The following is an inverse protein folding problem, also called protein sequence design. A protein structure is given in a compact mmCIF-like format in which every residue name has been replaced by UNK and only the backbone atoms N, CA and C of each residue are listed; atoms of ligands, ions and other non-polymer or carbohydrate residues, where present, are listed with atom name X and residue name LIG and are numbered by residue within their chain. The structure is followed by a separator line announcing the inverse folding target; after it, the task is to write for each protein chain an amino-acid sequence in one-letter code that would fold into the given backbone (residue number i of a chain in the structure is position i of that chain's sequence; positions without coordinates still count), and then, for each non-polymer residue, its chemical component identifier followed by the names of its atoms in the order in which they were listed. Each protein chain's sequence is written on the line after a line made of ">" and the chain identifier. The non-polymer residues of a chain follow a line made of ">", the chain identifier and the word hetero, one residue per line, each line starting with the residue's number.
data_IF_730859888129
#
_entry.id   IF_730859888129
#
_cell.length_a   1.000
_cell.length_b   1.000
_cell.length_c   1.000
_cell.angle_alpha   90.00
_cell.angle_beta   90.00
_cell.angle_gamma   90.00
#
_symmetry.space_group_name_H-M   'P 1'
#
loop_
_entity.id
_entity.type
_entity.pdbx_description
1 polymer ?
#
# COMPACT_ATOMS: atom_id res chain seq x y z
N UNK A 1 14.63 -22.47 33.97
CA UNK A 1 14.80 -21.67 32.56
C UNK A 1 14.12 -22.12 31.36
N UNK A 2 13.03 -22.36 31.43
CA UNK A 2 11.90 -23.31 30.73
C UNK A 2 11.90 -22.25 28.82
N UNK A 3 11.66 -23.31 28.12
CA UNK A 3 11.84 -22.45 26.54
C UNK A 3 10.34 -22.78 26.73
N UNK A 4 9.56 -21.41 26.17
CA UNK A 4 8.42 -21.27 25.99
C UNK A 4 7.96 -21.44 24.62
N UNK A 5 7.38 -22.99 24.24
CA UNK A 5 7.16 -23.34 23.19
C UNK A 5 6.16 -22.19 21.95
N UNK A 6 6.88 -22.16 21.14
CA UNK A 6 6.17 -21.01 19.95
C UNK A 6 4.49 -21.56 19.74
N UNK A 7 3.63 -20.39 20.12
CA UNK A 7 2.39 -20.69 19.87
C UNK A 7 2.71 -21.35 18.16
N UNK A 8 1.75 -22.46 17.89
CA UNK A 8 1.16 -23.10 16.55
C UNK A 8 0.50 -21.49 15.87
N UNK A 9 1.08 -20.97 14.79
CA UNK A 9 0.22 -19.92 13.79
C UNK A 9 -1.17 -20.38 14.17
N UNK A 10 -2.20 -19.89 14.27
CA UNK A 10 -3.43 -19.94 14.64
C UNK A 10 -4.58 -20.61 12.81
N UNK A 11 -4.29 -21.50 12.22
CA UNK A 11 -5.04 -21.63 10.84
C UNK A 11 -5.60 -20.22 10.32
N UNK A 12 -4.46 -19.92 9.43
CA UNK A 12 -5.51 -18.38 8.37
C UNK A 12 -6.85 -19.18 7.90
N UNK A 13 -7.95 -19.05 8.07
CA UNK A 13 -9.12 -18.73 7.21
C UNK A 13 -9.03 -18.88 6.32
N UNK A 14 -9.60 -19.91 5.34
CA UNK A 14 -9.51 -20.14 3.76
C UNK A 14 -10.67 -18.28 3.59
N UNK A 15 -9.61 -18.51 2.28
CA UNK A 15 -10.52 -17.08 1.59
C UNK A 15 -12.14 -17.27 1.21
N UNK A 16 -12.91 -16.82 1.59
CA UNK A 16 -14.17 -16.74 0.74
C UNK A 16 -14.13 -16.73 -0.48
N UNK A 17 -14.74 -17.67 -1.10
CA UNK A 17 -14.93 -17.44 -2.71
C UNK A 17 -15.22 -16.51 -3.27
N UNK A 18 -13.90 -15.68 -4.56
CA UNK A 18 -14.74 -14.60 -5.35
C UNK A 18 -15.66 -14.65 -5.67
N UNK A 19 -16.38 -13.55 -5.96
CA UNK A 19 -17.49 -13.50 -6.45
C UNK A 19 -16.99 -13.08 -7.98
N UNK A 20 -17.80 -13.49 -9.10
CA UNK A 20 -17.78 -13.11 -10.83
C UNK A 20 -17.60 -12.01 -10.99
N UNK A 21 -16.05 -11.19 -11.35
CA UNK A 21 -15.26 -9.92 -11.59
C UNK A 21 -16.63 -9.12 -12.35
N UNK A 22 -17.32 -8.40 -12.27
CA UNK A 22 -17.81 -7.47 -13.25
C UNK A 22 -17.07 -6.69 -14.53
N UNK A 23 -17.48 -6.73 -15.47
CA UNK A 23 -16.89 -5.75 -16.52
C UNK A 23 -15.72 -5.24 -16.31
N UNK A 24 -14.23 -5.24 -16.53
CA UNK A 24 -12.99 -4.56 -15.90
C UNK A 24 -12.42 -3.61 -16.32
N UNK A 25 -12.81 -3.29 -17.92
CA UNK A 25 -12.23 -2.02 -18.75
C UNK A 25 -12.69 -0.93 -18.09
N UNK A 26 -14.10 -1.00 -18.20
CA UNK A 26 -15.16 0.65 -17.24
C UNK A 26 -14.56 1.22 -16.34
N UNK A 27 -13.91 0.32 -15.24
CA UNK A 27 -13.66 0.95 -13.73
C UNK A 27 -12.77 1.33 -13.85
N UNK A 28 -11.24 0.89 -14.38
CA UNK A 28 -10.24 1.70 -14.24
C UNK A 28 -9.42 2.74 -14.55
N UNK A 29 -10.18 3.24 -15.67
CA UNK A 29 -9.72 4.62 -16.50
C UNK A 29 -11.13 5.62 -15.69
N UNK A 30 -11.85 5.01 -14.26
CA UNK A 30 -13.12 6.08 -14.32
C UNK A 30 -12.53 6.61 -12.52
N UNK A 31 -11.47 6.43 -12.18
CA UNK A 31 -10.95 6.48 -10.35
C UNK A 31 -10.51 7.37 -10.69
N UNK A 32 -10.92 8.44 -10.41
CA UNK A 32 -10.21 10.22 -10.23
C UNK A 32 -9.70 10.21 -8.38
N UNK A 33 -8.41 10.40 -8.36
CA UNK A 33 -8.19 10.33 -6.57
C UNK A 33 -8.79 11.76 -6.19
N UNK A 34 -9.54 11.94 -4.87
CA UNK A 34 -10.43 12.58 -4.50
C UNK A 34 -9.04 13.74 -4.30
N UNK A 35 -9.56 15.07 -4.36
CA UNK A 35 -8.51 16.29 -4.38
C UNK A 35 -8.09 15.95 -2.83
N UNK A 36 -9.40 15.55 -1.53
CA UNK A 36 -8.66 15.50 -0.23
C UNK A 36 -7.38 14.45 0.06
N UNK A 37 -6.95 13.75 -0.73
CA UNK A 37 -5.87 12.69 -0.98
C UNK A 37 -4.74 13.35 -1.76
N UNK A 38 -5.26 14.63 -1.67
CA UNK A 38 -3.88 15.25 -2.62
C UNK A 38 -3.26 16.47 -1.69
N UNK A 39 -2.44 16.74 -1.14
CA UNK A 39 -1.65 17.85 -0.30
C UNK A 39 -1.70 19.10 -1.53
N UNK A 40 -2.60 20.40 -0.53
CA UNK A 40 -2.28 21.78 -1.31
C UNK A 40 -0.83 22.59 -1.44
N UNK A 41 0.49 21.88 -0.75
CA UNK A 41 1.87 22.48 -0.81
C UNK A 41 2.56 21.49 -1.17
N UNK A 42 3.09 20.90 -1.94
CA UNK A 42 3.65 19.43 -2.93
C UNK A 42 4.88 19.35 -2.01
N UNK A 43 5.44 18.60 -1.84
CA UNK A 43 6.98 18.08 -1.14
C UNK A 43 7.83 18.48 -2.18
N UNK A 44 8.56 19.18 -1.61
CA UNK A 44 9.94 19.91 -2.30
C UNK A 44 9.96 19.05 -3.80
N UNK A 45 9.82 19.85 -5.28
CA UNK A 45 9.86 19.31 -6.57
C UNK A 45 11.39 18.14 -6.59
N UNK A 46 11.81 17.35 -6.25
CA UNK A 46 12.50 16.40 -6.20
C UNK A 46 13.30 16.39 -7.77
N UNK A 47 11.98 15.67 -8.78
CA UNK A 47 11.93 15.71 -9.91
C UNK A 47 12.55 16.63 -10.92
N UNK A 48 12.29 17.69 -10.21
CA UNK A 48 13.03 18.75 -11.08
C UNK A 48 14.68 19.30 -10.60
N UNK A 49 15.48 18.31 -9.53
CA UNK A 49 16.62 18.47 -9.03
C UNK A 49 17.87 17.04 -9.99
N UNK A 50 16.82 16.51 -10.27
CA UNK A 50 17.82 14.80 -10.68
C UNK A 50 17.41 13.89 -11.94
N UNK A 51 16.52 15.16 -12.59
CA UNK A 51 16.16 14.66 -14.07
C UNK A 51 17.25 14.96 -14.94
N UNK A 52 18.11 15.49 -14.42
CA UNK A 52 19.68 16.52 -15.14
C UNK A 52 20.57 15.98 -15.29
N UNK A 53 20.72 14.22 -16.00
CA UNK A 53 22.06 13.90 -15.75
C UNK A 53 21.84 12.97 -17.25
N UNK A 54 21.92 13.67 -18.09
CA UNK A 54 22.21 13.47 -19.73
C UNK A 54 22.51 11.68 -19.96
N UNK A 55 22.07 10.74 -19.66
CA UNK A 55 22.76 9.29 -19.10
C UNK A 55 21.35 8.77 -20.02
N UNK A 56 21.98 7.92 -21.49
CA UNK A 56 20.82 7.25 -22.49
C UNK A 56 20.59 6.19 -21.50
N UNK A 57 19.04 5.89 -21.07
CA UNK A 57 18.65 4.73 -20.48
C UNK A 57 18.15 5.32 -19.17
N UNK A 58 18.95 5.96 -18.16
CA UNK A 58 18.52 6.43 -16.97
C UNK A 58 17.48 6.71 -17.04
N UNK A 59 16.44 5.80 -15.59
CA UNK A 59 15.05 5.91 -15.34
C UNK A 59 14.67 7.58 -15.10
N UNK A 60 13.97 8.18 -15.15
CA UNK A 60 13.53 9.20 -14.30
C UNK A 60 13.66 9.25 -12.80
N UNK A 61 13.64 10.40 -12.01
CA UNK A 61 13.74 10.05 -10.80
C UNK A 61 12.27 10.17 -10.42
N UNK A 62 11.22 10.57 -10.93
CA UNK A 62 9.87 9.83 -10.28
C UNK A 62 8.93 9.76 -12.07
N UNK A 63 9.08 8.33 -12.09
CA UNK A 63 8.51 8.03 -13.29
C UNK A 63 7.06 7.81 -13.17
N UNK A 64 6.69 8.30 -14.54
CA UNK A 64 5.42 8.68 -14.95
C UNK A 64 4.20 7.45 -14.59
N UNK A 65 3.15 7.91 -14.08
CA UNK A 65 1.96 6.52 -13.44
C UNK A 65 1.77 5.46 -14.94
N UNK A 66 1.50 5.95 -16.51
CA UNK A 66 1.59 5.05 -17.09
C UNK A 66 3.02 3.95 -17.54
N UNK A 67 4.27 4.57 -17.47
CA UNK A 67 5.36 4.02 -17.24
C UNK A 67 5.76 3.23 -15.98
N UNK A 68 5.10 3.19 -14.84
CA UNK A 68 5.44 2.93 -13.38
C UNK A 68 5.31 1.44 -13.79
N UNK A 69 6.19 -0.15 -13.60
CA UNK A 69 6.14 -1.32 -13.86
C UNK A 69 5.40 -1.82 -12.83
N UNK A 70 4.14 -2.74 -13.38
CA UNK A 70 3.10 -3.41 -13.11
C UNK A 70 3.49 -4.82 -12.77
N UNK A 71 3.38 -5.02 -11.74
CA UNK A 71 2.84 -7.01 -11.35
C UNK A 71 2.17 -7.56 -10.55
N UNK A 72 1.03 -8.14 -11.37
CA UNK A 72 0.17 -8.57 -11.21
C UNK A 72 -0.10 -10.25 -10.67
N UNK A 73 -0.79 -10.41 -9.85
CA UNK A 73 -1.03 -11.99 -9.43
C UNK A 73 -2.26 -12.47 -10.05
N UNK A 74 -3.38 -11.71 -10.37
CA UNK A 74 -4.59 -11.81 -10.76
C UNK A 74 -4.31 -11.63 -12.78
N UNK A 75 -5.40 -12.42 -13.49
CA UNK A 75 -5.28 -12.26 -14.51
C UNK A 75 -6.35 -11.34 -14.73
N UNK A 76 -6.97 -10.88 -14.00
CA UNK A 76 -8.19 -9.85 -14.00
C UNK A 76 -8.57 -8.95 -12.62
N UNK A 77 -7.99 -7.87 -13.21
CA UNK A 77 -7.36 -6.41 -12.20
C UNK A 77 -9.21 -6.39 -11.06
N UNK A 78 -9.05 -6.60 -10.42
CA UNK A 78 -10.14 -6.46 -9.34
C UNK A 78 -10.37 -4.00 -9.73
N UNK A 79 -12.40 -4.28 -9.91
CA UNK A 79 -12.45 -3.24 -10.11
C UNK A 79 -13.00 -3.05 -8.64
N UNK A 80 -12.83 -2.62 -7.74
CA UNK A 80 -13.48 -1.82 -6.35
C UNK A 80 -14.35 -0.73 -6.44
N UNK A 81 -15.42 -0.34 -6.17
CA UNK A 81 -16.40 0.87 -5.87
C UNK A 81 -16.15 1.28 -4.50
N UNK A 82 -15.40 2.47 -4.05
CA UNK A 82 -14.87 3.09 -3.57
C UNK A 82 -16.20 3.43 -2.17
N UNK A 83 -17.20 3.19 -2.38
CA UNK A 83 -18.42 3.44 -1.47
C UNK A 83 -18.44 1.96 -0.77
N UNK A 84 -18.05 0.82 -1.90
CA UNK A 84 -18.40 -0.57 -1.07
C UNK A 84 -17.60 -0.68 -0.15
N UNK A 85 -15.90 -0.16 -0.33
CA UNK A 85 -14.99 -0.39 -0.08
C UNK A 85 -14.80 -0.36 1.67
N UNK A 86 -13.74 -1.42 2.09
CA UNK A 86 -13.52 -1.22 3.52
C UNK A 86 -12.50 -1.75 3.71
N UNK A 87 -11.21 -1.21 4.97
CA UNK A 87 -10.15 -1.84 5.31
C UNK A 87 -10.93 -2.34 7.16
N UNK A 88 -10.22 -3.67 6.84
CA UNK A 88 -10.37 -3.99 8.26
C UNK A 88 -8.92 -4.34 9.16
N UNK A 89 -8.95 -3.96 10.11
CA UNK A 89 -8.16 -4.35 11.48
C UNK A 89 -8.36 -5.38 12.49
N UNK A 90 -8.39 -6.52 12.17
CA UNK A 90 -8.30 -7.31 13.68
C UNK A 90 -6.96 -8.36 13.70
N UNK A 91 -7.51 -9.15 14.92
CA UNK A 91 -6.44 -10.45 15.36
C UNK A 91 -5.93 -10.25 16.78
N UNK A 92 -4.79 -10.20 16.68
CA UNK A 92 -3.80 -9.50 17.69
C UNK A 92 -4.12 -8.09 18.23
N UNK A 93 -4.95 -7.84 18.40
CA UNK A 93 -5.56 -6.14 18.88
C UNK A 93 -6.56 -6.05 19.63
N UNK A 94 -6.37 -4.87 20.51
CA UNK A 94 -7.72 -3.87 21.80
C UNK A 94 -8.63 -4.57 21.01
N UNK A 95 -8.95 -3.99 20.19
CA UNK A 95 -10.24 -3.96 19.26
C UNK A 95 -10.33 -3.52 18.02
N UNK A 96 -10.96 -4.84 17.71
CA UNK A 96 -11.22 -4.56 15.81
C UNK A 96 -12.08 -3.20 15.20
N UNK A 97 -11.16 -2.90 14.53
CA UNK A 97 -12.14 -2.04 13.49
C UNK A 97 -12.22 -2.14 12.12
N UNK A 98 -13.13 -1.15 11.72
CA UNK A 98 -13.10 -1.41 10.07
C UNK A 98 -13.64 0.31 9.80
N UNK A 99 -12.87 0.63 8.65
CA UNK A 99 -12.90 2.03 7.88
C UNK A 99 -13.70 1.91 6.67
N UNK A 100 -14.18 2.68 6.22
CA UNK A 100 -14.42 2.87 4.87
C UNK A 100 -13.57 3.96 3.57
N UNK A 101 -13.57 3.71 2.93
CA UNK A 101 -12.60 5.20 1.75
C UNK A 101 -12.11 6.93 2.28
N UNK A 102 -14.14 7.24 3.04
CA UNK A 102 -13.97 8.28 3.55
C UNK A 102 -13.69 8.61 4.80
N UNK A 103 -13.38 7.18 5.85
CA UNK A 103 -12.75 7.82 6.84
C UNK A 103 -10.78 8.02 6.90
N UNK A 104 -10.56 7.25 6.12
CA UNK A 104 -9.10 7.38 5.65
C UNK A 104 -8.82 8.93 5.02
N UNK A 105 -9.42 9.12 3.84
CA UNK A 105 -9.61 10.61 3.02
C UNK A 105 -9.94 11.96 4.12
N UNK A 106 -10.57 11.29 5.68
CA UNK A 106 -10.57 12.47 6.76
C UNK A 106 -9.66 12.44 8.01
N UNK A 107 -8.74 11.16 7.36
CA UNK A 107 -7.57 11.28 7.89
C UNK A 107 -6.22 12.44 8.03
N UNK A 108 -4.94 12.46 8.49
CA UNK A 108 -3.57 13.17 8.14
C UNK A 108 -3.60 12.81 6.39
N UNK A 109 -3.44 12.99 5.58
CA UNK A 109 -2.76 12.55 4.63
C UNK A 109 -1.13 13.42 4.77
N UNK A 110 -0.43 12.34 4.31
CA UNK A 110 0.85 12.53 3.82
C UNK A 110 1.61 12.23 2.72
N UNK A 111 2.84 12.80 2.42
CA UNK A 111 3.43 12.69 0.57
C UNK A 111 4.81 12.12 1.44
N UNK A 112 5.03 11.00 0.32
CA UNK A 112 6.53 10.95 0.39
C UNK A 112 7.05 10.00 -0.82
N UNK A 113 7.86 10.56 -1.13
CA UNK A 113 8.99 9.74 -2.01
C UNK A 113 9.48 8.52 -2.29
N UNK A 114 8.88 7.64 -2.42
CA UNK A 114 8.97 6.17 -2.02
C UNK A 114 9.04 5.31 -3.65
N UNK A 115 10.60 4.30 -3.52
CA UNK A 115 11.01 3.88 -4.58
C UNK A 115 10.74 2.28 -4.04
N UNK A 116 9.99 1.22 -5.07
CA UNK A 116 9.54 0.08 -5.23
C UNK A 116 10.26 -0.71 -6.32
N UNK A 117 11.01 -1.70 -5.46
CA UNK A 117 11.55 -2.73 -6.40
C UNK A 117 11.01 -4.07 -6.51
N UNK A 118 11.20 -4.81 -7.58
CA UNK A 118 10.43 -6.36 -7.58
C UNK A 118 12.00 -6.96 -7.00
N UNK A 119 11.58 -7.72 -6.55
CA UNK A 119 12.40 -9.07 -6.04
C UNK A 119 13.03 -9.59 -7.03
N UNK A 120 12.53 -9.77 -8.33
CA UNK A 120 13.32 -10.27 -9.76
C UNK A 120 13.60 -9.07 -10.58
N UNK A 121 13.87 -8.10 -10.11
CA UNK A 121 14.87 -7.18 -10.92
C UNK A 121 15.93 -7.53 -11.14
N UNK A 122 16.39 -7.47 -12.30
CA UNK A 122 18.39 -7.78 -12.55
C UNK A 122 19.05 -6.53 -12.39
N UNK A 123 20.02 -6.86 -12.28
CA UNK A 123 20.69 -5.37 -12.61
C UNK A 123 20.78 -4.48 -13.62
N UNK A 124 20.55 -3.55 -13.86
CA UNK A 124 20.08 -2.41 -15.04
C UNK A 124 18.72 -3.36 -15.71
N UNK A 125 17.86 -4.15 -14.81
CA UNK A 125 16.10 -3.78 -15.38
C UNK A 125 15.23 -2.63 -14.84
N UNK A 126 14.22 -3.09 -15.33
CA UNK A 126 13.16 -2.03 -15.16
C UNK A 126 11.90 -2.21 -14.26
N UNK A 127 12.25 -3.11 -13.51
CA UNK A 127 11.58 -3.66 -12.48
C UNK A 127 11.35 -3.02 -11.30
N UNK A 128 11.92 -1.64 -11.36
CA UNK A 128 12.09 -0.43 -10.35
C UNK A 128 11.34 0.84 -10.66
N UNK A 129 10.85 1.38 -10.02
CA UNK A 129 10.24 3.25 -9.97
C UNK A 129 10.49 4.04 -8.63
N UNK A 130 10.47 5.14 -8.68
CA UNK A 130 9.98 5.67 -7.68
C UNK A 130 9.39 6.75 -7.94
N UNK A 131 8.65 7.15 -7.20
CA UNK A 131 6.88 8.03 -7.48
C UNK A 131 6.80 9.03 -6.46
N UNK A 132 5.40 10.17 -5.97
CA UNK A 132 5.63 10.58 -4.95
C UNK A 132 4.38 9.63 -4.34
N UNK A 133 3.78 9.19 -3.26
CA UNK A 133 3.12 8.46 -2.96
C UNK A 133 2.02 9.50 -1.76
N UNK A 134 0.89 9.59 -1.71
CA UNK A 134 -0.01 10.19 -0.92
C UNK A 134 -0.51 9.74 -0.02
N UNK A 135 -1.46 9.19 1.31
CA UNK A 135 -1.94 8.18 1.62
C UNK A 135 -1.81 8.57 3.40
N UNK A 136 -2.61 8.37 4.12
CA UNK A 136 -2.65 8.12 5.27
C UNK A 136 -1.49 7.19 6.01
N UNK A 137 -0.90 7.75 7.04
CA UNK A 137 0.01 6.54 8.32
C UNK A 137 -0.39 5.69 8.47
N UNK A 138 0.28 4.17 7.81
CA UNK A 138 -0.75 2.87 8.19
C UNK A 138 -0.35 2.98 9.91
N UNK A 139 0.72 3.59 10.32
CA UNK A 139 0.89 3.87 11.94
C UNK A 139 -0.47 4.01 12.96
N UNK A 140 -0.96 5.09 12.67
CA UNK A 140 -1.87 6.41 12.61
C UNK A 140 -3.42 5.13 13.05
N UNK A 141 -3.25 4.68 11.85
CA UNK A 141 -4.69 2.99 11.72
C UNK A 141 -4.47 2.21 12.29
N UNK A 142 -3.05 1.34 12.81
CA UNK A 142 -2.81 0.53 13.69
C UNK A 142 -3.34 0.88 14.98
N UNK A 143 -3.07 2.26 15.41
CA UNK A 143 -2.99 2.88 17.14
C UNK A 143 -4.44 2.47 17.38
N UNK A 144 -5.47 3.22 16.56
CA UNK A 144 -7.18 3.09 16.58
C UNK A 144 -7.26 1.67 17.19
N UNK A 145 -6.40 0.42 16.58
CA UNK A 145 -6.85 -0.42 16.91
C UNK A 145 -5.88 -1.65 17.90
N UNK A 146 -4.83 -0.80 18.43
CA UNK A 146 -4.06 -0.79 19.90
C UNK A 146 -3.56 -2.89 19.24
N UNK A 147 -2.78 -2.61 18.41
CA UNK A 147 -1.73 -4.40 18.23
C UNK A 147 -1.50 -4.48 19.61
N UNK A 148 -1.06 -5.48 19.31
CA UNK A 148 -0.08 -6.62 20.13
C UNK A 148 1.76 -6.31 19.85
N UNK A 149 2.42 -5.80 19.81
CA UNK A 149 3.74 -5.31 19.88
C UNK A 149 4.58 -6.69 20.00
N UNK A 150 4.20 -7.59 20.68
CA UNK A 150 3.97 -9.28 21.02
C UNK A 150 3.88 -9.97 19.65
N UNK A 151 3.20 -9.37 19.08
CA UNK A 151 2.81 -10.32 17.76
C UNK A 151 3.90 -10.30 16.54
N UNK A 152 3.63 -11.15 15.62
CA UNK A 152 4.82 -11.88 14.91
C UNK A 152 5.10 -11.01 13.27
N UNK A 153 3.82 -10.80 13.37
CA UNK A 153 3.50 -10.22 11.68
C UNK A 153 2.23 -9.46 11.50
N UNK A 154 2.13 -8.16 10.78
CA UNK A 154 1.24 -7.57 10.38
C UNK A 154 1.01 -8.70 8.91
N UNK A 155 -0.55 -8.67 8.49
CA UNK A 155 -0.39 -9.53 7.50
C UNK A 155 -1.39 -8.61 6.43
N UNK A 156 -1.26 -7.81 5.01
CA UNK A 156 -1.80 -7.35 4.88
C UNK A 156 -3.05 -8.40 3.40
N UNK A 157 -4.19 -8.34 3.01
CA UNK A 157 -4.75 -9.59 2.27
C UNK A 157 -5.28 -8.13 1.42
N UNK A 158 -5.42 -8.58 0.51
CA UNK A 158 -6.47 -7.90 -0.85
C UNK A 158 -8.04 -8.50 -0.95
N UNK A 159 -8.90 -7.51 -1.94
CA UNK A 159 -9.97 -8.23 -2.30
C UNK A 159 -9.93 -9.75 -3.34
N UNK A 160 -8.55 -9.86 -3.88
CA UNK A 160 -8.23 -11.45 -4.62
C UNK A 160 -7.46 -11.73 -3.97
N UNK A 161 -7.23 -11.89 -2.53
CA UNK A 161 -6.48 -12.71 -1.69
C UNK A 161 -4.67 -12.91 -1.85
N UNK A 162 -4.25 -11.37 -2.47
CA UNK A 162 -2.82 -11.74 -2.40
C UNK A 162 -3.05 -11.33 -0.73
N UNK A 163 -1.52 -11.79 -0.78
CA UNK A 163 -1.21 -11.61 1.28
C UNK A 163 0.78 -11.05 1.07
N UNK A 164 0.66 -10.12 1.64
CA UNK A 164 1.83 -9.71 2.23
C UNK A 164 2.29 -9.69 3.59
N UNK A 165 3.35 -9.54 4.28
CA UNK A 165 3.46 -9.46 5.36
C UNK A 165 4.89 -8.93 5.76
N UNK A 166 5.06 -8.34 7.27
CA UNK A 166 6.14 -8.04 7.61
C UNK A 166 6.34 -7.83 8.97
N UNK A 167 7.35 -7.95 9.89
CA UNK A 167 7.24 -8.04 11.74
C UNK A 167 6.64 -6.53 12.23
N UNK A 168 5.77 -7.03 12.69
CA UNK A 168 4.94 -5.73 13.40
C UNK A 168 5.91 -4.43 13.74
N UNK A 169 6.69 -4.81 14.75
CA UNK A 169 7.57 -3.68 15.11
C UNK A 169 8.26 -2.50 14.23
N UNK A 170 7.94 -3.37 12.92
CA UNK A 170 8.60 -2.64 11.55
C UNK A 170 7.59 -1.18 11.33
N UNK A 171 6.14 -1.36 11.88
CA UNK A 171 5.36 -0.18 11.74
C UNK A 171 5.80 1.03 12.65
N UNK A 172 6.53 0.59 13.73
CA UNK A 172 6.67 1.35 14.72
C UNK A 172 8.11 1.52 15.11
N UNK A 173 8.85 1.39 14.09
CA UNK A 173 10.64 1.44 14.68
C UNK A 173 11.10 2.92 13.90
N UNK A 174 10.11 4.08 13.72
CA UNK A 174 10.57 5.06 13.13
C UNK A 174 10.65 4.91 11.44
N UNK A 175 10.26 4.34 10.57
CA UNK A 175 9.64 4.16 9.59
C UNK A 175 7.99 4.74 9.31
N UNK A 176 8.04 5.04 8.31
CA UNK A 176 6.67 5.71 8.22
C UNK A 176 5.87 5.20 7.35
N UNK A 177 5.49 3.96 7.55
CA UNK A 177 4.37 3.04 6.36
C UNK A 177 3.32 3.65 5.76
N UNK A 178 2.34 3.85 4.36
CA UNK A 178 1.25 4.32 4.31
C UNK A 178 0.79 2.99 3.82
N UNK A 179 -0.58 3.47 3.79
CA UNK A 179 -1.39 3.05 3.31
C UNK A 179 -2.14 4.15 2.21
N UNK A 180 -1.26 3.60 0.85
CA UNK A 180 -1.23 4.27 -0.28
C UNK A 180 -2.80 5.12 -0.67
N UNK A 181 -2.97 6.16 -1.21
CA UNK A 181 -4.58 6.70 -1.77
C UNK A 181 -4.32 7.40 -3.00
N UNK A 182 -3.13 7.95 -3.58
CA UNK A 182 -2.60 8.49 -4.51
C UNK A 182 -1.50 8.16 -4.74
N UNK A 183 -1.08 8.44 -6.19
CA UNK A 183 0.41 8.43 -6.90
C UNK A 183 0.48 9.42 -7.76
N UNK A 184 2.10 10.14 -7.51
CA UNK A 184 2.05 11.46 -8.82
C UNK A 184 0.98 12.29 -8.67
N UNK A 185 0.40 12.46 -7.47
CA UNK A 185 -0.50 13.64 -7.42
C UNK A 185 -2.06 12.96 -8.36
N UNK A 186 -2.40 12.16 -8.59
CA UNK A 186 -3.08 11.26 -9.27
C UNK A 186 -3.76 10.44 -8.78
#
# INVERSE_FOLDING_TARGET
>A
MGRRLLGRIPDVPEAAPLEPVRDVAAGVDAFEVPEAALLTEPVADVASAVDSFDVPGLTPVVVPNDEFYRIDTALVVPVVDERDWTLRVFGDVEQEITLGYEDLLGMEIVEDYVTIACVSNQVGGDLVGNALWSGVRLRDVLEMAGPSLDGTQLVGRSVDGFTAGFPVELAFDGREPLIALGMNGE
#
